data_IF_582136492468
#
_entry.id   IF_582136492468
#
_cell.length_a   1.000
_cell.length_b   1.000
_cell.length_c   1.000
_cell.angle_alpha   90.00
_cell.angle_beta   90.00
_cell.angle_gamma   90.00
#
_symmetry.space_group_name_H-M   'P 1'
#
loop_
_entity.id
_entity.type
_entity.pdbx_description
1 polymer ?
#
# COMPACT_ATOMS: atom_id res chain seq x y z
N UNK A 1 42.35 -3.49 -61.24
CA UNK A 1 41.93 -4.32 -60.47
C UNK A 1 41.44 -4.09 -58.78
N UNK A 2 40.91 -2.71 -58.67
CA UNK A 2 40.63 -2.79 -57.00
C UNK A 2 39.58 -2.70 -56.85
N UNK A 3 38.72 -3.78 -55.87
CA UNK A 3 37.26 -3.90 -55.55
C UNK A 3 37.37 -2.97 -54.28
N UNK A 4 36.74 -2.00 -53.97
CA UNK A 4 35.91 -1.23 -52.86
C UNK A 4 35.13 -1.97 -52.12
N UNK A 5 35.52 -2.72 -51.08
CA UNK A 5 34.14 -3.09 -50.47
C UNK A 5 33.80 -1.87 -49.34
N UNK A 6 32.76 -1.59 -49.51
CA UNK A 6 31.94 -1.04 -48.61
C UNK A 6 31.04 -1.59 -47.37
N UNK A 7 31.41 -1.22 -45.97
CA UNK A 7 31.47 -1.63 -44.74
C UNK A 7 30.39 -1.27 -44.41
N UNK A 8 29.33 -1.41 -44.70
CA UNK A 8 27.62 -0.95 -43.91
C UNK A 8 27.84 -1.34 -42.45
N UNK A 9 27.93 -0.37 -41.58
CA UNK A 9 27.67 -0.61 -40.07
C UNK A 9 26.22 -0.51 -39.62
N UNK A 10 25.92 -1.27 -39.82
CA UNK A 10 24.83 -1.56 -39.15
C UNK A 10 24.45 -0.88 -37.65
N UNK A 11 24.28 -0.12 -36.93
CA UNK A 11 24.22 0.38 -36.19
C UNK A 11 22.60 0.16 -35.50
N UNK A 12 22.56 -1.13 -34.44
CA UNK A 12 21.89 -1.62 -33.87
C UNK A 12 21.50 -0.69 -32.52
N UNK A 13 20.31 -0.10 -32.83
CA UNK A 13 19.93 1.24 -31.73
C UNK A 13 19.15 0.08 -31.24
N UNK A 14 19.56 -0.56 -29.92
CA UNK A 14 18.64 -1.50 -29.11
C UNK A 14 18.15 -0.10 -28.03
N UNK A 15 16.80 -0.32 -28.49
CA UNK A 15 15.65 0.80 -27.63
C UNK A 15 15.46 -0.10 -26.14
N UNK A 16 16.32 0.15 -24.92
CA UNK A 16 15.86 -0.25 -24.28
C UNK A 16 14.60 0.73 -23.44
N UNK A 17 13.69 -0.74 -22.95
CA UNK A 17 12.50 -0.30 -22.70
C UNK A 17 12.81 0.91 -21.48
N UNK A 18 12.40 1.72 -22.04
CA UNK A 18 11.69 2.72 -20.67
C UNK A 18 10.76 2.15 -19.62
N UNK A 19 11.04 1.70 -18.84
CA UNK A 19 9.94 1.13 -17.98
C UNK A 19 9.80 2.23 -16.89
N UNK A 20 8.90 2.99 -17.47
CA UNK A 20 8.17 4.41 -16.66
C UNK A 20 7.33 3.37 -15.12
N UNK A 21 7.45 4.30 -13.87
CA UNK A 21 6.82 3.99 -13.37
C UNK A 21 5.54 2.87 -13.25
N UNK A 22 5.18 2.28 -12.85
CA UNK A 22 3.51 1.25 -12.99
C UNK A 22 2.27 2.53 -12.73
N UNK A 23 0.89 2.66 -13.29
CA UNK A 23 0.24 3.12 -12.22
C UNK A 23 -0.55 2.25 -11.41
N UNK A 24 -0.43 2.53 -9.84
CA UNK A 24 -1.40 1.75 -9.01
C UNK A 24 -2.51 2.15 -9.21
N UNK A 25 -2.77 0.59 -9.06
CA UNK A 25 -4.80 0.57 -9.31
C UNK A 25 -5.64 0.33 -7.57
N UNK A 26 -6.52 0.95 -7.58
CA UNK A 26 -7.54 0.34 -6.67
C UNK A 26 -7.68 -0.91 -6.99
N UNK A 27 -7.87 -1.41 -5.75
CA UNK A 27 -7.84 -2.98 -5.29
C UNK A 27 -9.74 -3.38 -5.57
N UNK A 28 -9.56 -4.72 -5.42
CA UNK A 28 -11.06 -4.99 -4.53
C UNK A 28 -11.97 -4.26 -6.27
N UNK A 29 -11.45 -4.40 -7.32
CA UNK A 29 -12.54 -3.79 -8.39
C UNK A 29 -13.72 -2.28 -8.13
N UNK A 30 -12.68 -1.10 -7.08
CA UNK A 30 -12.44 -0.18 -7.07
C UNK A 30 -11.71 0.82 -8.01
N UNK A 31 -11.83 1.88 -8.17
CA UNK A 31 -11.62 3.05 -8.92
C UNK A 31 -10.97 4.47 -8.26
N UNK A 32 -9.90 4.54 -8.28
CA UNK A 32 -9.49 6.24 -7.65
C UNK A 32 -10.36 7.09 -7.94
N UNK A 33 -10.92 7.95 -7.19
CA UNK A 33 -11.87 8.96 -7.45
C UNK A 33 -13.55 8.68 -7.37
N UNK A 34 -14.08 7.34 -7.48
CA UNK A 34 -14.79 6.86 -6.72
C UNK A 34 -15.69 7.90 -5.84
N UNK A 35 -16.50 8.17 -5.58
CA UNK A 35 -17.73 9.11 -4.00
C UNK A 35 -17.87 8.00 -3.22
N UNK A 36 -18.36 8.58 -2.30
CA UNK A 36 -18.52 7.74 -1.37
C UNK A 36 -19.80 6.46 -2.03
N UNK A 37 -20.70 7.41 -2.33
CA UNK A 37 -22.01 6.35 -2.65
C UNK A 37 -21.59 5.30 -3.93
N UNK A 38 -20.52 5.30 -4.63
CA UNK A 38 -19.71 5.36 -5.44
C UNK A 38 -19.53 3.72 -5.02
N UNK A 39 -18.66 3.91 -3.93
CA UNK A 39 -17.95 3.03 -3.15
C UNK A 39 -18.90 2.17 -2.73
N UNK A 40 -20.07 2.53 -2.00
CA UNK A 40 -21.00 2.00 -1.37
C UNK A 40 -21.60 0.72 -2.60
N UNK A 41 -21.77 0.92 -4.02
CA UNK A 41 -22.26 0.12 -4.86
C UNK A 41 -21.34 -1.38 -4.69
N UNK A 42 -20.09 -0.89 -4.00
CA UNK A 42 -19.59 -2.33 -4.07
C UNK A 42 -19.11 -2.98 -3.01
N UNK A 43 -20.18 -3.10 -1.41
CA UNK A 43 -20.44 -3.48 -0.41
C UNK A 43 -21.73 -3.85 -0.40
N UNK A 44 -22.06 -4.75 0.57
CA UNK A 44 -22.96 -4.80 1.69
C UNK A 44 -23.40 -3.59 2.23
N UNK A 45 -22.80 -3.05 2.84
CA UNK A 45 -22.45 -2.21 3.73
C UNK A 45 -21.34 -1.26 4.00
N UNK A 46 -21.30 0.09 4.30
CA UNK A 46 -20.76 0.82 4.51
C UNK A 46 -20.08 1.53 5.75
N UNK A 47 -19.45 1.29 6.74
CA UNK A 47 -19.56 1.30 8.47
C UNK A 47 -18.52 2.76 8.57
N UNK A 48 -18.42 4.14 9.03
CA UNK A 48 -17.98 5.19 9.26
C UNK A 48 -16.58 4.27 10.36
N UNK A 49 -15.58 4.62 10.34
CA UNK A 49 -14.69 4.25 11.01
C UNK A 49 -13.84 5.64 11.81
N UNK A 50 -13.85 6.40 10.90
CA UNK A 50 -12.96 7.93 11.00
C UNK A 50 -13.46 9.21 10.29
N UNK A 51 -13.69 9.96 10.83
CA UNK A 51 -13.72 11.06 9.98
C UNK A 51 -12.44 11.95 10.41
N UNK A 52 -11.65 12.41 9.82
CA UNK A 52 -10.21 13.49 9.61
C UNK A 52 -10.18 15.13 9.07
N UNK A 53 -10.90 15.68 10.45
CA UNK A 53 -11.43 17.08 9.34
C UNK A 53 -12.57 16.98 8.78
N UNK A 54 -13.00 17.55 7.93
CA UNK A 54 -14.55 17.99 7.24
C UNK A 54 -14.22 17.16 5.66
N UNK A 55 -13.31 16.89 5.49
CA UNK A 55 -13.20 16.20 4.21
C UNK A 55 -12.71 14.89 3.79
N UNK A 56 -11.73 14.33 4.57
CA UNK A 56 -11.49 12.87 4.87
C UNK A 56 -11.93 12.14 5.76
N UNK A 57 -12.89 10.95 5.07
CA UNK A 57 -13.72 9.80 5.77
C UNK A 57 -12.95 8.65 5.31
N UNK A 58 -13.16 8.10 6.15
CA UNK A 58 -12.54 6.43 6.60
C UNK A 58 -13.82 5.30 7.41
N UNK A 59 -13.76 4.61 6.07
CA UNK A 59 -15.07 3.49 5.90
C UNK A 59 -14.45 2.12 5.97
N UNK A 60 -15.17 1.27 6.84
CA UNK A 60 -15.05 -0.36 6.93
C UNK A 60 -15.99 -0.90 5.67
N UNK A 61 -15.65 -2.01 4.40
CA UNK A 61 -16.53 -2.55 3.55
C UNK A 61 -16.46 -3.78 4.22
N UNK A 62 -17.73 -3.84 4.29
CA UNK A 62 -18.92 -5.49 5.19
C UNK A 62 -18.89 -5.54 3.77
N UNK A 63 -18.58 -6.78 3.77
CA UNK A 63 -18.73 -8.06 2.72
C UNK A 63 -18.72 -7.05 1.07
N UNK A 64 -17.22 -7.23 0.82
CA UNK A 64 -17.19 -6.32 -1.08
C UNK A 64 -17.43 -7.36 -1.79
N UNK A 65 -17.94 -6.84 -3.06
CA UNK A 65 -18.13 -7.76 -3.86
C UNK A 65 -16.81 -8.58 -4.54
N UNK A 66 -15.46 -8.07 -4.50
CA UNK A 66 -14.32 -8.64 -4.26
C UNK A 66 -13.35 -8.96 -3.29
N UNK A 67 -12.96 -9.98 -3.21
CA UNK A 67 -12.02 -9.95 -2.43
C UNK A 67 -11.03 -10.34 -2.79
N UNK A 68 -9.80 -10.70 -1.48
CA UNK A 68 -8.64 -11.45 -1.75
C UNK A 68 -8.60 -12.41 -0.49
N UNK A 69 -8.35 -13.81 -1.12
CA UNK A 69 -8.39 -14.41 -0.35
C UNK A 69 -7.20 -14.59 0.80
N UNK A 70 -8.15 -15.13 2.20
CA UNK A 70 -7.55 -15.35 3.46
C UNK A 70 -7.46 -13.74 4.04
N UNK A 71 -7.81 -12.52 3.82
CA UNK A 71 -7.80 -11.21 4.31
C UNK A 71 -8.88 -10.78 5.38
N UNK A 72 -9.06 -10.46 6.55
CA UNK A 72 -9.93 -10.47 7.48
C UNK A 72 -10.70 -9.03 7.44
N UNK A 73 -10.61 -8.18 6.86
CA UNK A 73 -11.19 -6.79 6.92
C UNK A 73 -10.40 -5.77 5.79
N UNK A 74 -11.80 -5.10 5.34
CA UNK A 74 -10.82 -3.85 4.39
C UNK A 74 -11.81 -2.45 4.70
N UNK A 75 -10.44 -2.12 4.33
CA UNK A 75 -11.19 -0.70 4.53
C UNK A 75 -10.82 0.18 3.53
N UNK A 76 -11.82 1.71 3.11
CA UNK A 76 -11.52 2.67 2.49
C UNK A 76 -11.24 4.15 3.21
N UNK A 77 -10.59 5.02 2.16
CA UNK A 77 -10.86 6.33 2.99
C UNK A 77 -11.01 7.02 1.64
N UNK A 78 -12.41 7.56 1.71
CA UNK A 78 -12.68 8.66 0.70
C UNK A 78 -12.78 10.40 1.16
N UNK A 79 -11.94 11.24 0.22
CA UNK A 79 -12.07 12.50 0.50
C UNK A 79 -13.12 13.17 -0.71
N UNK A 80 -14.00 14.20 -0.01
CA UNK A 80 -14.94 14.79 -0.33
C UNK A 80 -14.61 15.35 -1.87
N UNK A 81 -13.33 16.18 -2.07
CA UNK A 81 -12.81 16.70 -3.48
C UNK A 81 -12.49 15.55 -4.60
N UNK A 82 -11.19 14.62 -4.00
CA UNK A 82 -10.57 13.66 -4.09
C UNK A 82 -11.12 12.25 -4.68
N UNK A 83 -12.48 12.12 -4.09
CA UNK A 83 -13.29 10.66 -4.01
C UNK A 83 -12.18 9.93 -3.69
N UNK A 84 -12.14 8.39 -3.52
CA UNK A 84 -11.43 7.36 -3.03
C UNK A 84 -10.02 7.64 -3.33
N UNK A 85 -9.30 6.97 -2.17
CA UNK A 85 -7.39 7.63 -1.98
C UNK A 85 -6.98 7.08 -1.55
N UNK A 86 -7.62 6.20 -1.10
CA UNK A 86 -7.44 4.87 0.00
C UNK A 86 -7.91 3.69 -0.12
N UNK A 87 -7.25 2.54 -0.15
CA UNK A 87 -7.47 1.46 -0.24
C UNK A 87 -6.94 0.28 1.06
N UNK A 88 -7.13 -0.30 2.15
CA UNK A 88 -6.53 -0.71 2.97
C UNK A 88 -7.00 -2.45 2.92
N UNK A 89 -6.46 -3.42 3.05
CA UNK A 89 -6.74 -4.61 3.53
C UNK A 89 -5.76 -5.11 4.88
N UNK A 90 -6.41 -5.49 5.80
CA UNK A 90 -6.03 -6.42 6.88
C UNK A 90 -6.02 -8.06 7.23
N UNK A 91 -4.80 -8.28 7.12
CA UNK A 91 -4.87 -9.95 7.97
C UNK A 91 -4.10 -10.56 9.20
N UNK A 92 -5.21 -11.36 10.21
CA UNK A 92 -4.66 -11.59 11.92
C UNK A 92 -3.66 -12.66 11.32
N UNK A 93 -2.72 -12.34 11.80
CA UNK A 93 -2.40 -14.57 12.58
C UNK A 93 -2.43 -14.47 13.71
N UNK A 94 -2.96 -15.39 14.20
CA UNK A 94 -2.73 -16.23 16.04
C UNK A 94 -2.04 -17.45 15.66
N UNK A 95 -1.59 -17.81 17.35
CA UNK A 95 -0.68 -18.48 17.94
C UNK A 95 0.44 -18.96 16.36
N UNK A 96 0.98 -18.18 15.76
CA UNK A 96 2.54 -18.01 15.13
C UNK A 96 3.50 -17.40 16.03
N UNK A 97 3.88 -17.81 16.50
CA UNK A 97 5.43 -17.56 17.65
C UNK A 97 6.56 -17.27 17.27
N UNK A 98 6.39 -17.88 16.19
CA UNK A 98 7.84 -17.89 15.72
C UNK A 98 7.78 -16.79 13.99
N UNK A 99 6.66 -16.23 13.68
CA UNK A 99 6.39 -15.62 12.75
C UNK A 99 6.03 -16.43 11.17
N UNK A 100 6.38 -17.73 11.20
CA UNK A 100 6.42 -18.44 10.19
C UNK A 100 5.16 -18.35 9.33
N UNK A 101 4.15 -18.27 9.48
CA UNK A 101 3.13 -18.22 8.71
C UNK A 101 3.16 -17.27 8.29
N UNK A 102 3.17 -15.88 8.76
CA UNK A 102 2.98 -14.77 8.73
C UNK A 102 4.03 -13.96 7.55
N UNK A 103 5.29 -14.43 7.79
CA UNK A 103 5.94 -14.03 6.79
C UNK A 103 5.96 -15.15 5.58
N UNK A 104 5.87 -16.38 5.51
CA UNK A 104 5.53 -16.55 4.30
C UNK A 104 4.18 -16.13 3.43
N UNK A 105 3.43 -16.00 4.06
CA UNK A 105 2.12 -15.17 3.78
C UNK A 105 2.71 -13.20 3.43
N UNK A 106 3.32 -12.93 3.67
CA UNK A 106 3.72 -11.85 2.94
C UNK A 106 4.65 -12.03 2.72
N UNK A 107 5.30 -12.95 1.80
CA UNK A 107 6.46 -12.68 0.91
C UNK A 107 5.68 -13.40 -0.42
N UNK A 108 4.40 -13.99 -0.42
CA UNK A 108 3.58 -14.73 -1.33
C UNK A 108 2.79 -12.90 -1.83
N UNK A 109 2.46 -12.29 -1.08
CA UNK A 109 1.56 -10.81 -1.42
C UNK A 109 2.56 -10.38 -2.09
N UNK A 110 4.07 -9.91 -1.08
CA UNK A 110 5.09 -9.05 -2.19
C UNK A 110 5.64 -9.29 -3.28
N UNK A 111 5.39 -10.62 -3.74
CA UNK A 111 5.47 -11.70 -4.75
C UNK A 111 4.90 -11.30 -6.14
N UNK A 112 3.26 -11.46 -5.78
CA UNK A 112 2.02 -10.66 -6.04
C UNK A 112 2.02 -9.34 -6.89
N UNK A 113 2.50 -8.95 -5.36
CA UNK A 113 2.66 -7.00 -5.98
C UNK A 113 4.03 -6.62 -6.52
N UNK A 114 4.67 -7.37 -6.64
CA UNK A 114 6.55 -7.46 -7.50
C UNK A 114 6.40 -7.50 -9.36
N UNK A 115 5.68 -9.13 -9.17
CA UNK A 115 4.87 -9.20 -10.69
C UNK A 115 3.44 -8.21 -11.29
N UNK A 116 3.55 -7.83 -10.53
CA UNK A 116 2.02 -6.67 -10.74
C UNK A 116 2.86 -5.15 -11.13
N UNK A 117 3.59 -4.36 -9.75
CA UNK A 117 3.86 -2.91 -9.69
C UNK A 117 5.54 -3.12 -9.89
N UNK A 118 6.32 -4.00 -10.17
CA UNK A 118 7.93 -4.70 -10.48
C UNK A 118 8.80 -4.27 -8.84
N UNK A 119 10.11 -3.77 -8.95
CA UNK A 119 10.79 -4.27 -7.68
C UNK A 119 10.57 -3.37 -6.64
N UNK A 120 9.88 -3.51 -5.57
CA UNK A 120 9.45 -2.96 -4.30
C UNK A 120 11.11 -2.07 -3.55
N UNK A 121 10.93 -1.04 -3.00
CA UNK A 121 11.98 -0.69 -2.36
C UNK A 121 11.74 -1.35 -0.76
N UNK A 122 12.86 -2.09 -0.02
CA UNK A 122 12.77 -2.53 1.29
C UNK A 122 13.01 -2.27 2.23
N UNK A 123 12.53 -1.97 3.02
CA UNK A 123 12.70 -1.95 5.05
C UNK A 123 12.47 -3.18 5.49
N UNK A 124 13.24 -4.16 5.41
CA UNK A 124 13.06 -5.60 5.73
C UNK A 124 14.31 -6.11 6.70
N UNK A 125 14.31 -5.89 8.19
CA UNK A 125 15.58 -6.39 8.66
C UNK A 125 14.50 -7.09 10.22
N UNK A 126 15.94 -7.48 10.88
CA UNK A 126 15.34 -8.60 12.27
C UNK A 126 16.55 -8.25 12.92
N UNK A 127 17.25 -7.45 13.57
CA UNK A 127 18.62 -7.23 14.51
C UNK A 127 18.61 -7.89 15.94
N UNK A 128 17.37 -8.67 15.58
CA UNK A 128 18.41 -9.53 17.28
C UNK A 128 17.43 -10.45 16.80
N UNK A 129 17.76 -11.81 17.06
CA UNK A 129 17.40 -13.25 16.65
C UNK A 129 16.88 -14.12 18.36
N UNK A 130 17.38 -13.24 19.30
CA UNK A 130 17.64 -13.29 21.00
C UNK A 130 16.04 -12.86 21.09
N UNK A 131 15.33 -12.24 20.52
CA UNK A 131 13.65 -12.11 20.60
C UNK A 131 12.64 -12.88 20.18
N UNK A 132 11.66 -12.55 20.54
CA UNK A 132 10.89 -12.97 19.47
C UNK A 132 10.30 -12.29 17.90
N UNK A 133 10.44 -12.61 17.03
CA UNK A 133 10.12 -11.75 15.60
C UNK A 133 9.18 -10.87 16.21
N UNK A 134 7.73 -11.11 16.71
CA UNK A 134 7.32 -10.25 17.04
C UNK A 134 7.18 -9.27 17.57
N UNK A 135 8.13 -9.62 19.07
CA UNK A 135 8.80 -8.37 20.40
C UNK A 135 10.04 -7.47 19.74
N UNK A 136 10.44 -8.06 18.08
CA UNK A 136 11.66 -6.64 17.41
C UNK A 136 10.87 -6.48 16.92
N UNK A 137 9.63 -6.64 15.80
CA UNK A 137 8.76 -5.35 15.03
C UNK A 137 8.14 -4.58 15.76
N UNK A 138 7.60 -4.95 17.23
CA UNK A 138 7.69 -3.65 18.17
C UNK A 138 8.76 -2.86 18.36
N UNK A 139 9.81 -3.07 18.64
CA UNK A 139 10.86 -2.34 19.57
C UNK A 139 11.52 -1.43 18.11
N UNK A 140 11.65 -0.27 18.18
CA UNK A 140 12.05 0.77 17.22
C UNK A 140 13.50 0.00 17.22
N UNK A 141 13.78 0.39 15.84
CA UNK A 141 15.40 0.10 15.18
C UNK A 141 15.48 -2.00 15.17
N UNK A 142 15.11 -2.89 16.23
CA UNK A 142 15.04 -4.08 16.05
C UNK A 142 14.61 -4.63 15.04
N UNK A 143 13.49 -4.56 14.42
CA UNK A 143 13.03 -4.81 13.31
C UNK A 143 11.60 -4.17 12.11
N UNK A 144 11.98 -4.67 11.34
CA UNK A 144 10.86 -4.04 10.23
C UNK A 144 10.36 -4.94 8.87
N UNK A 145 9.22 -5.16 8.87
CA UNK A 145 9.22 -5.93 7.69
C UNK A 145 8.06 -5.40 6.70
N UNK A 146 8.47 -4.24 5.72
CA UNK A 146 7.99 -3.57 4.65
C UNK A 146 8.42 -3.34 3.50
N UNK A 147 7.65 -3.30 2.37
CA UNK A 147 7.91 -3.56 1.29
C UNK A 147 7.07 -2.15 0.72
N UNK A 148 7.58 -1.41 -0.32
CA UNK A 148 7.05 -0.25 -0.89
C UNK A 148 7.14 -0.17 -2.64
N UNK A 149 5.55 -0.25 -3.21
CA UNK A 149 5.94 -0.07 -4.58
C UNK A 149 5.41 1.45 -4.73
N UNK A 150 6.28 2.19 -5.89
CA UNK A 150 6.19 3.42 -6.33
C UNK A 150 5.44 3.14 -7.25
N UNK A 151 4.36 3.98 -7.85
CA UNK A 151 3.87 4.43 -8.93
C UNK A 151 3.81 5.38 -9.21
N UNK A 152 3.14 6.12 -10.59
CA UNK A 152 3.25 6.97 -11.25
C UNK A 152 2.07 8.03 -10.57
N UNK A 153 1.05 7.84 -9.67
CA UNK A 153 -0.18 8.22 -9.39
C UNK A 153 -0.48 7.68 -7.89
N UNK A 154 0.70 7.03 -7.13
CA UNK A 154 0.66 6.03 -5.98
C UNK A 154 1.22 5.48 -5.40
N UNK A 155 1.04 4.87 -4.50
CA UNK A 155 1.77 3.73 -3.62
C UNK A 155 1.25 2.58 -3.34
N UNK A 156 1.42 1.68 -3.44
CA UNK A 156 0.97 0.01 -2.76
C UNK A 156 2.62 -0.05 -2.04
N UNK A 157 2.06 -0.56 -0.70
CA UNK A 157 2.53 -0.63 1.05
C UNK A 157 1.98 -2.04 1.22
N UNK A 158 3.18 -3.15 1.44
CA UNK A 158 2.46 -4.32 2.62
C UNK A 158 3.72 -4.44 3.91
N UNK A 159 2.77 -4.33 4.61
CA UNK A 159 4.11 -4.80 6.47
C UNK A 159 3.19 -5.45 6.84
N UNK A 160 4.35 -6.03 7.95
CA UNK A 160 3.87 -7.03 8.72
C UNK A 160 4.18 -5.62 10.19
N UNK A 161 3.14 -6.06 10.85
CA UNK A 161 3.06 -5.27 12.36
C UNK A 161 2.82 -6.25 12.92
N UNK A 162 3.05 -5.72 14.42
CA UNK A 162 2.70 -6.82 15.29
C UNK A 162 1.55 -6.13 17.10
N UNK A 163 0.69 -7.01 17.22
CA UNK A 163 -0.03 -6.28 18.15
C UNK A 163 0.47 -7.13 19.59
N UNK A 164 1.00 -8.07 19.11
CA UNK A 164 1.30 -8.95 20.82
C UNK A 164 2.57 -10.00 20.06
N UNK A 165 3.47 -10.22 21.31
CA UNK A 165 4.29 -11.38 21.38
C UNK A 165 4.30 -12.90 20.69
N UNK A 166 2.74 -13.36 20.21
CA UNK A 166 2.57 -14.20 19.26
C UNK A 166 1.39 -13.83 18.45
N UNK A 167 1.16 -12.47 17.87
CA UNK A 167 0.24 -12.01 17.29
C UNK A 167 0.74 -11.00 16.06
N UNK A 168 0.55 -11.30 14.85
CA UNK A 168 1.15 -10.24 13.49
C UNK A 168 -0.34 -10.25 12.83
N UNK A 169 0.02 -9.28 12.22
CA UNK A 169 -0.73 -8.85 11.25
C UNK A 169 -0.11 -8.33 9.54
N UNK A 170 -0.76 -8.58 8.75
CA UNK A 170 -0.32 -7.99 7.26
C UNK A 170 -1.32 -7.28 7.40
N UNK A 171 -0.91 -5.38 6.95
CA UNK A 171 -1.73 -4.63 6.14
C UNK A 171 -0.95 -4.49 4.97
N UNK A 172 -2.26 -4.05 3.82
CA UNK A 172 -1.31 -3.72 2.78
C UNK A 172 -2.65 -2.25 2.01
N UNK A 173 -1.42 -1.26 1.83
CA UNK A 173 -2.02 -0.81 1.99
C UNK A 173 -2.11 -0.11 0.46
N UNK A 174 -3.07 0.72 -0.86
CA UNK A 174 -2.73 1.24 -1.34
C UNK A 174 -3.17 2.53 -1.38
N UNK A 175 -2.60 3.66 -1.84
CA UNK A 175 -2.87 4.94 -1.64
C UNK A 175 -2.78 5.54 -2.96
N UNK A 176 -3.01 7.14 -3.44
CA UNK A 176 -2.71 8.09 -4.25
C UNK A 176 -2.12 9.01 -3.88
N UNK A 177 -1.02 9.98 -4.19
CA UNK A 177 -0.57 10.69 -4.06
C UNK A 177 -0.99 11.74 -3.14
N UNK A 178 -2.41 12.31 -3.46
CA UNK A 178 -3.05 13.47 -3.30
C UNK A 178 -3.29 13.05 -2.04
N UNK A 179 -3.15 11.63 -1.15
CA UNK A 179 -3.50 11.46 0.08
C UNK A 179 -2.36 12.51 1.25
N UNK A 180 -0.98 12.16 1.06
CA UNK A 180 -0.35 13.45 1.58
C UNK A 180 -0.49 14.62 1.67
N UNK A 181 -1.20 15.28 0.55
CA UNK A 181 -1.49 16.25 0.45
C UNK A 181 -3.09 16.92 0.80
N UNK A 182 -3.55 15.66 1.12
CA UNK A 182 -5.05 16.04 1.86
C UNK A 182 -4.80 15.84 3.22
N UNK A 183 -4.05 15.11 3.07
CA UNK A 183 -3.85 14.86 5.08
C UNK A 183 -2.94 16.31 5.63
N UNK A 184 -1.52 17.01 4.53
CA UNK A 184 -1.06 18.15 5.46
C UNK A 184 -1.75 19.30 5.24
N UNK A 185 -2.88 19.60 4.15
CA UNK A 185 -4.28 20.26 4.34
C UNK A 185 -4.74 20.66 5.88
N UNK A 186 -5.13 19.03 5.74
CA UNK A 186 -6.20 19.08 7.38
C UNK A 186 -5.40 19.31 8.55
N UNK A 187 -4.25 19.03 8.41
CA UNK A 187 -3.17 19.31 9.80
C UNK A 187 -3.29 20.89 10.00
N UNK A 188 -2.72 21.79 8.68
CA UNK A 188 -2.53 23.01 8.65
C UNK A 188 -3.83 23.92 9.02
N UNK A 189 -5.18 23.50 8.55
CA UNK A 189 -5.99 24.00 8.79
C UNK A 189 -6.57 24.12 10.37
N UNK A 190 -6.36 22.63 11.01
CA UNK A 190 -6.61 22.26 12.46
C UNK A 190 -5.59 23.32 13.38
N UNK A 191 -4.00 23.46 12.86
CA UNK A 191 -3.43 24.31 13.22
C UNK A 191 -4.01 25.87 13.70
N UNK A 192 -4.27 26.67 12.30
CA UNK A 192 -5.20 27.44 11.91
C UNK A 192 -6.08 27.96 12.82
N UNK A 193 -7.61 27.04 12.94
CA UNK A 193 -8.29 26.98 14.11
C UNK A 193 -7.66 26.80 15.59
N UNK A 194 -7.19 26.55 15.74
CA UNK A 194 -6.68 26.41 17.01
C UNK A 194 -5.91 27.86 17.23
N UNK A 195 -5.18 28.69 16.32
CA UNK A 195 -4.28 29.77 16.54
C UNK A 195 -5.24 30.52 16.74
N UNK A 196 -6.35 30.92 16.02
CA UNK A 196 -7.34 31.82 16.01
C UNK A 196 -8.31 31.62 17.09
N UNK A 197 -8.94 30.63 17.72
CA UNK A 197 -9.18 30.23 19.13
C UNK A 197 -8.50 31.09 20.42
N UNK A 198 -7.07 30.84 20.36
CA UNK A 198 -5.98 31.23 21.17
C UNK A 198 -6.03 33.27 21.52
#
# INVERSE_FOLDING_TARGET
MKKIVFAIILSLCASLPTYGKPTIEAPLGLKWGMTKDEVEKHAEELSLLERKGDRLSSYYLRNPEKIIDGMDGYSVSVDDKFGLVSVEMLQSFNNDDKGTKVKSRYDVIKEALSKKYGTPSLLEYINNERISFYSCLRIDGCGSMTAFFDGNNGQALILINSSDVDRGNIFIRYKTHELDKIMSELKNKTINELSDSL
#
